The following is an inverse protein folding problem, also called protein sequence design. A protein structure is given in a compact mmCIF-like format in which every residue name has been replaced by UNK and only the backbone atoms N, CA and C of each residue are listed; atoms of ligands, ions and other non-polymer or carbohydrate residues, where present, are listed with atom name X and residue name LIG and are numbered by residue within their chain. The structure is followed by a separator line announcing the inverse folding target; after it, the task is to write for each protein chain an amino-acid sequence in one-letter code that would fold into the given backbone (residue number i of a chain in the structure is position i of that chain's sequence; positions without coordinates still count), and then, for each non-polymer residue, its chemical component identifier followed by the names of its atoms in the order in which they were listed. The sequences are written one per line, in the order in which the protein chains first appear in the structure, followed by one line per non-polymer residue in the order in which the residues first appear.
data_IF_437827285031
#
_entry.id   IF_437827285031
#
_cell.length_a   1.000
_cell.length_b   1.000
_cell.length_c   1.000
_cell.angle_alpha   90.00
_cell.angle_beta   90.00
_cell.angle_gamma   90.00
#
_symmetry.space_group_name_H-M   'P 1'
#
loop_
_entity.id
_entity.type
_entity.pdbx_description
1 polymer ?
#
# COMPACT_ATOMS: atom_id res chain seq x y z
N UNK A 1 14.04 8.65 -6.66
CA UNK A 1 15.72 10.12 -5.93
C UNK A 1 15.17 11.07 -6.80
N UNK A 2 15.25 10.97 -8.37
CA UNK A 2 15.27 12.28 -9.43
C UNK A 2 14.40 13.20 -8.79
N UNK A 3 13.17 13.10 -8.54
CA UNK A 3 11.84 13.93 -8.16
C UNK A 3 12.76 14.43 -6.62
N UNK A 4 12.99 13.80 -5.83
CA UNK A 4 13.49 14.69 -4.12
C UNK A 4 14.80 15.47 -4.64
N UNK A 5 16.02 15.03 -6.16
CA UNK A 5 16.50 16.10 -6.03
C UNK A 5 16.07 17.65 -6.25
N UNK A 6 15.22 17.26 -7.67
CA UNK A 6 14.53 18.21 -8.18
C UNK A 6 13.58 19.14 -7.05
N UNK A 7 13.28 18.51 -6.31
CA UNK A 7 11.97 19.16 -5.04
C UNK A 7 13.47 19.74 -4.08
N UNK A 8 14.79 19.47 -4.11
CA UNK A 8 15.72 20.13 -3.05
C UNK A 8 15.65 21.35 -3.99
N UNK A 9 16.35 21.64 -5.14
CA UNK A 9 16.38 22.81 -5.88
C UNK A 9 16.01 23.66 -5.80
N UNK A 10 14.58 23.28 -6.50
CA UNK A 10 13.46 24.15 -7.09
C UNK A 10 12.17 23.79 -6.18
N UNK A 11 12.14 23.60 -4.20
CA UNK A 11 11.08 23.78 -3.53
C UNK A 11 9.82 22.64 -3.90
N UNK A 12 8.75 23.02 -3.05
CA UNK A 12 7.88 21.94 -3.70
C UNK A 12 6.60 23.37 -3.69
N UNK A 13 6.79 24.48 -4.54
CA UNK A 13 5.73 25.26 -4.62
C UNK A 13 5.04 24.62 -6.09
N UNK A 14 5.71 24.32 -7.03
CA UNK A 14 5.27 23.97 -8.26
C UNK A 14 4.34 22.79 -8.13
N UNK A 15 4.86 21.59 -7.47
CA UNK A 15 4.21 20.86 -6.88
C UNK A 15 2.43 21.04 -6.56
N UNK A 16 2.16 21.86 -5.74
CA UNK A 16 1.02 22.37 -5.86
C UNK A 16 -0.06 22.67 -7.24
N UNK A 17 1.26 23.36 -8.24
CA UNK A 17 0.60 23.91 -9.37
C UNK A 17 0.52 22.95 -10.21
N UNK A 18 1.39 21.50 -9.95
CA UNK A 18 1.00 20.27 -11.14
C UNK A 18 -0.11 19.41 -10.59
N UNK A 19 -0.16 18.95 -9.05
CA UNK A 19 -0.90 18.30 -8.47
C UNK A 19 -1.78 19.17 -7.17
N UNK A 20 -2.43 19.65 -7.46
CA UNK A 20 -3.18 20.57 -6.63
C UNK A 20 -4.15 19.22 -5.55
N UNK A 21 -4.01 19.92 -4.43
CA UNK A 21 -5.09 18.52 -2.92
C UNK A 21 -6.38 18.29 -3.92
N UNK A 22 -6.78 18.53 -4.04
CA UNK A 22 -8.24 17.98 -5.27
C UNK A 22 -8.00 16.74 -5.99
N UNK A 23 -6.77 17.30 -6.54
CA UNK A 23 -6.52 15.93 -7.94
C UNK A 23 -5.63 14.67 -6.51
N UNK A 24 -4.94 15.04 -5.71
CA UNK A 24 -4.75 13.98 -4.96
C UNK A 24 -6.04 13.40 -4.57
N UNK A 25 -6.62 13.93 -3.88
CA UNK A 25 -8.21 12.93 -3.62
C UNK A 25 -8.82 12.50 -4.93
N UNK A 26 -8.91 12.59 -5.95
CA UNK A 26 -8.97 11.67 -7.55
C UNK A 26 -8.23 10.43 -7.55
N UNK A 27 -6.80 10.58 -7.52
CA UNK A 27 -5.49 9.81 -7.41
C UNK A 27 -6.03 8.63 -6.68
N UNK A 28 -6.37 8.61 -5.36
CA UNK A 28 -6.08 8.03 -4.35
C UNK A 28 -7.39 7.20 -4.66
N UNK A 29 -8.68 7.88 -4.54
CA UNK A 29 -9.57 6.98 -5.13
C UNK A 29 -9.52 6.24 -6.24
N UNK A 30 -9.28 6.78 -7.43
CA UNK A 30 -8.74 5.47 -8.55
C UNK A 30 -7.60 4.68 -8.26
N UNK A 31 -6.89 4.61 -7.48
CA UNK A 31 -5.98 3.15 -6.83
C UNK A 31 -6.50 2.52 -6.17
N UNK A 32 -7.89 3.17 -5.13
CA UNK A 32 -8.49 1.72 -4.99
C UNK A 32 -9.55 1.49 -5.16
N UNK A 33 -10.08 1.78 -6.29
CA UNK A 33 -11.03 1.50 -7.52
C UNK A 33 -10.41 0.35 -8.18
N UNK A 34 -9.35 0.15 -8.84
CA UNK A 34 -8.43 -0.82 -9.32
C UNK A 34 -7.99 -1.68 -8.40
N UNK A 35 -7.55 -1.63 -6.95
CA UNK A 35 -7.45 -2.64 -5.99
C UNK A 35 -8.14 -3.41 -5.95
N UNK A 36 -9.94 -2.39 -6.08
CA UNK A 36 -11.26 -3.54 -6.17
C UNK A 36 -11.71 -4.87 -6.49
N UNK A 37 -11.11 -4.58 -7.82
CA UNK A 37 -10.94 -5.85 -8.94
C UNK A 37 -9.82 -7.12 -7.97
N UNK A 38 -9.12 -6.73 -7.69
CA UNK A 38 -8.19 -7.76 -7.18
C UNK A 38 -8.74 -8.35 -5.70
N UNK A 39 -9.17 -7.04 -5.15
CA UNK A 39 -9.90 -7.34 -3.81
C UNK A 39 -11.40 -8.39 -3.70
N UNK A 40 -12.09 -8.47 -5.27
CA UNK A 40 -13.12 -9.00 -5.38
C UNK A 40 -12.69 -10.54 -5.85
N UNK A 41 -11.76 -10.49 -6.58
CA UNK A 41 -10.88 -11.66 -7.03
C UNK A 41 -10.55 -12.79 -6.11
N UNK A 42 -9.69 -12.35 -4.89
CA UNK A 42 -9.46 -12.48 -4.08
C UNK A 42 -10.09 -12.97 -2.47
N UNK A 43 -11.49 -12.60 -2.61
CA UNK A 43 -12.77 -12.94 -1.65
C UNK A 43 -13.26 -13.30 -2.44
N UNK A 44 -13.37 -14.28 -3.86
CA UNK A 44 -14.18 -15.05 -3.99
C UNK A 44 -15.49 -14.39 -4.73
N UNK A 45 -15.35 -13.55 -5.12
CA UNK A 45 -16.68 -13.03 -5.29
C UNK A 45 -16.89 -13.09 -7.06
N UNK A 46 -15.55 -12.52 -7.65
CA UNK A 46 -15.28 -12.28 -8.99
C UNK A 46 -14.60 -14.08 -9.14
N UNK A 47 -14.83 -14.99 -10.08
CA UNK A 47 -14.17 -15.76 -10.38
C UNK A 47 -12.98 -16.01 -11.77
N UNK A 48 -12.17 -16.61 -11.47
CA UNK A 48 -11.32 -16.70 -12.68
C UNK A 48 -11.49 -18.21 -13.38
N UNK A 49 -12.05 -18.03 -14.43
CA UNK A 49 -12.24 -19.59 -15.52
C UNK A 49 -13.53 -20.38 -15.12
N UNK A 50 -13.44 -21.49 -15.21
CA UNK A 50 -14.72 -22.20 -14.61
C UNK A 50 -14.89 -22.65 -13.21
N UNK A 51 -14.20 -21.57 -12.18
CA UNK A 51 -14.05 -21.69 -10.74
C UNK A 51 -16.00 -21.59 -9.96
N UNK A 52 -16.02 -22.07 -9.18
CA UNK A 52 -17.33 -22.15 -8.16
C UNK A 52 -17.50 -21.03 -7.22
N UNK A 53 -17.86 -20.27 -6.82
CA UNK A 53 -17.94 -19.23 -5.61
C UNK A 53 -18.45 -19.94 -4.19
N UNK A 54 -17.31 -20.11 -3.84
CA UNK A 54 -16.88 -20.44 -1.99
C UNK A 54 -17.79 -19.26 -0.93
N UNK A 55 -18.49 -20.44 -0.83
CA UNK A 55 -20.03 -19.28 0.58
C UNK A 55 -18.91 -18.85 1.59
N UNK A 56 -17.87 -19.36 2.03
CA UNK A 56 -17.27 -19.67 3.24
C UNK A 56 -16.22 -18.06 3.08
N UNK A 57 -15.40 -18.01 2.03
CA UNK A 57 -14.33 -17.39 1.43
C UNK A 57 -15.28 -15.38 1.21
N UNK A 58 -16.11 -15.56 0.74
CA UNK A 58 -17.07 -14.64 0.50
C UNK A 58 -17.94 -14.23 1.57
N UNK A 59 -18.05 -15.01 2.53
CA UNK A 59 -18.84 -14.88 3.98
C UNK A 59 -17.36 -13.83 4.84
N UNK A 60 -16.03 -14.80 4.80
CA UNK A 60 -15.02 -14.19 5.34
C UNK A 60 -14.57 -12.46 4.56
N UNK A 61 -14.59 -12.80 3.44
CA UNK A 61 -14.39 -10.93 2.93
C UNK A 61 -15.38 -10.22 3.29
N UNK A 62 -16.81 -10.54 2.86
CA UNK A 62 -17.47 -9.53 3.66
C UNK A 62 -17.43 -9.13 5.08
N UNK A 63 -17.20 -10.25 6.35
CA UNK A 63 -16.71 -9.29 7.56
C UNK A 63 -15.53 -8.99 7.59
N UNK A 64 -14.82 -8.92 7.25
CA UNK A 64 -13.62 -8.06 6.87
C UNK A 64 -13.60 -6.94 6.57
N UNK A 65 -14.27 -6.60 5.15
CA UNK A 65 -14.33 -5.46 5.19
C UNK A 65 -15.61 -4.69 5.96
N UNK A 66 -16.75 -4.97 6.48
CA UNK A 66 -17.83 -4.76 7.47
C UNK A 66 -17.30 -4.42 8.66
N UNK A 67 -16.23 -5.48 9.39
CA UNK A 67 -15.34 -5.04 10.79
C UNK A 67 -14.76 -3.37 10.75
N UNK A 68 -13.62 -3.68 9.07
CA UNK A 68 -12.97 -2.65 8.93
C UNK A 68 -13.84 -1.14 8.82
N UNK A 69 -14.86 -1.47 7.99
CA UNK A 69 -15.96 -0.22 7.68
C UNK A 69 -16.66 0.34 9.37
N UNK A 70 -17.18 -0.22 9.55
CA UNK A 70 -17.76 -0.03 11.36
C UNK A 70 -16.33 0.12 12.37
N UNK A 71 -15.76 -0.33 12.21
CA UNK A 71 -14.64 0.03 12.99
C UNK A 71 -13.80 1.48 12.93
N UNK A 72 -14.12 1.99 11.46
CA UNK A 72 -13.66 3.27 11.44
C UNK A 72 -14.11 4.23 11.63
N UNK A 73 -15.59 3.80 11.85
CA UNK A 73 -16.52 4.76 12.13
C UNK A 73 -16.87 4.54 13.48
N UNK A 74 -16.93 3.29 14.40
CA UNK A 74 -17.57 3.17 15.80
C UNK A 74 -16.25 3.04 16.70
N UNK A 75 -15.04 2.80 16.47
CA UNK A 75 -13.70 2.70 17.39
C UNK A 75 -13.32 4.03 17.95
N UNK A 76 -13.26 4.38 19.01
CA UNK A 76 -13.27 5.60 19.57
C UNK A 76 -11.44 5.23 20.20
N UNK A 77 -10.78 6.33 20.73
CA UNK A 77 -9.80 6.47 21.21
C UNK A 77 -8.62 5.58 20.99
N UNK A 78 -7.70 4.83 21.26
CA UNK A 78 -6.93 3.56 20.47
C UNK A 78 -7.33 2.59 19.61
N UNK A 79 -8.21 2.22 19.62
CA UNK A 79 -8.99 1.62 19.03
C UNK A 79 -9.53 1.83 17.37
N UNK A 80 -9.23 3.28 17.18
CA UNK A 80 -9.55 3.85 15.89
C UNK A 80 -8.61 4.15 15.06
N UNK A 81 -7.65 4.38 15.88
CA UNK A 81 -5.97 4.10 15.34
C UNK A 81 -6.03 2.29 14.59
N UNK A 82 -6.71 1.27 14.56
CA UNK A 82 -6.21 -0.15 14.20
C UNK A 82 -7.34 -0.42 13.67
N UNK A 83 -8.51 -0.30 13.41
CA UNK A 83 -9.60 -1.13 12.87
C UNK A 83 -8.91 -1.94 11.64
N UNK A 84 -8.33 -1.42 10.91
CA UNK A 84 -7.32 -2.47 9.83
C UNK A 84 -7.42 -3.65 10.52
N UNK A 85 -6.28 -3.56 11.25
CA UNK A 85 -5.69 -4.35 11.96
C UNK A 85 -7.12 -5.28 12.54
N UNK A 86 -7.87 -5.28 13.68
CA UNK A 86 -8.79 -5.49 14.38
C UNK A 86 -9.78 -6.59 13.11
N UNK A 87 -9.98 -5.82 12.08
CA UNK A 87 -10.60 -6.85 10.71
C UNK A 87 -9.93 -8.04 10.64
N UNK A 88 -8.19 -7.42 10.18
CA UNK A 88 -7.55 -8.76 9.91
C UNK A 88 -7.77 -9.76 10.98
N UNK A 89 -7.65 -9.50 12.05
CA UNK A 89 -7.43 -10.35 13.37
C UNK A 89 -8.85 -11.15 13.54
N UNK A 90 -9.96 -10.19 13.26
CA UNK A 90 -11.10 -10.81 13.26
C UNK A 90 -11.36 -12.46 11.86
N UNK A 91 -10.89 -11.46 10.75
CA UNK A 91 -11.01 -12.43 9.74
C UNK A 91 -9.94 -13.86 9.66
N UNK A 92 -9.24 -13.35 10.24
CA UNK A 92 -8.39 -14.76 10.34
C UNK A 92 -8.83 -15.54 11.29
N UNK A 93 -9.01 -15.04 12.86
CA UNK A 93 -10.19 -16.04 13.87
C UNK A 93 -11.12 -16.74 12.99
N UNK A 94 -11.94 -16.16 12.23
CA UNK A 94 -13.10 -17.24 11.80
C UNK A 94 -13.07 -17.89 10.75
N UNK A 95 -11.53 -17.29 10.14
CA UNK A 95 -11.17 -18.26 8.98
C UNK A 95 -10.55 -19.83 9.82
N UNK A 96 -9.90 -19.49 10.92
CA UNK A 96 -9.51 -20.44 11.58
C UNK A 96 -10.13 -21.50 11.91
N UNK A 97 -11.52 -21.02 12.85
CA UNK A 97 -12.74 -21.80 13.08
C UNK A 97 -13.55 -22.66 11.99
N UNK A 98 -13.25 -21.74 10.78
CA UNK A 98 -13.74 -22.63 9.68
C UNK A 98 -13.01 -23.52 8.76
N UNK A 99 -12.34 -23.77 9.49
CA UNK A 99 -11.25 -24.84 8.82
C UNK A 99 -10.04 -24.70 7.69
N UNK A 100 -10.62 -23.19 7.50
CA UNK A 100 -9.40 -22.90 5.81
C UNK A 100 -8.70 -22.17 6.26
N UNK A 101 -7.66 -22.02 7.03
CA UNK A 101 -6.40 -21.91 7.09
C UNK A 101 -5.51 -23.09 7.23
N UNK A 102 -4.96 -23.03 6.45
CA UNK A 102 -4.03 -24.44 5.80
C UNK A 102 -2.70 -23.89 6.86
N UNK A 103 -2.01 -24.65 7.51
CA UNK A 103 -0.60 -24.40 8.28
C UNK A 103 0.57 -24.95 7.72
N UNK A 104 0.83 -26.06 6.54
CA UNK A 104 1.44 -26.37 5.97
C UNK A 104 2.39 -25.71 5.50
N UNK A 105 2.18 -24.82 5.27
CA UNK A 105 3.28 -23.66 4.56
C UNK A 105 4.28 -22.86 5.68
N UNK A 106 3.53 -23.23 6.76
CA UNK A 106 4.16 -22.56 7.69
C UNK A 106 5.11 -23.42 8.37
N UNK A 107 4.37 -25.01 8.62
CA UNK A 107 5.29 -26.26 9.24
C UNK A 107 6.36 -26.78 7.71
N UNK A 108 5.94 -26.42 6.65
CA UNK A 108 7.70 -26.85 5.69
C UNK A 108 8.37 -25.49 5.98
N UNK A 109 8.00 -24.05 6.59
CA UNK A 109 9.00 -23.30 6.24
C UNK A 109 10.05 -23.48 6.83
N UNK A 110 11.16 -23.37 6.42
CA UNK A 110 12.81 -22.77 7.49
C UNK A 110 12.69 -21.84 8.77
N UNK A 111 12.79 -22.11 9.37
CA UNK A 111 13.28 -20.68 11.04
C UNK A 111 13.93 -19.98 10.14
N UNK A 112 14.83 -20.12 9.51
CA UNK A 112 16.03 -18.92 9.17
C UNK A 112 16.10 -19.34 7.19
N UNK A 113 15.46 -18.72 6.44
CA UNK A 113 15.74 -19.17 5.22
C UNK A 113 16.23 -17.85 3.93
N UNK A 114 17.72 -18.02 3.67
CA UNK A 114 18.51 -17.17 2.71
C UNK A 114 17.89 -16.51 1.78
N UNK A 115 16.89 -15.22 1.73
CA UNK A 115 16.68 -14.40 0.47
C UNK A 115 17.09 -15.29 -0.59
N UNK A 116 15.76 -15.40 -1.68
CA UNK A 116 16.65 -15.66 -3.06
C UNK A 116 16.96 -13.99 -3.73
N UNK A 117 17.97 -13.69 -4.06
CA UNK A 117 18.49 -12.56 -4.16
C UNK A 117 18.68 -12.82 -6.02
N UNK A 118 17.92 -11.72 -6.49
CA UNK A 118 17.93 -11.71 -7.79
C UNK A 118 19.09 -10.41 -8.20
N UNK A 119 19.74 -10.57 -9.47
CA UNK A 119 20.22 -9.25 -9.40
C UNK A 119 19.31 -8.69 -10.58
N UNK A 120 19.48 -7.00 -10.56
CA UNK A 120 18.52 -6.36 -11.20
C UNK A 120 19.34 -6.20 -12.24
N UNK A 121 18.04 -6.47 -13.69
CA UNK A 121 18.62 -6.71 -15.02
C UNK A 121 17.89 -5.41 -15.61
N UNK A 122 18.73 -4.20 -16.32
CA UNK A 122 18.70 -2.90 -17.00
C UNK A 122 17.85 -2.75 -17.94
N UNK A 123 16.67 -3.03 -18.18
CA UNK A 123 15.72 -2.90 -19.38
C UNK A 123 15.12 -1.65 -19.83
N UNK A 124 15.40 -0.95 -20.36
CA UNK A 124 15.16 0.84 -21.33
C UNK A 124 13.14 0.39 -21.55
N UNK A 125 13.23 -1.02 -21.96
CA UNK A 125 11.49 -0.89 -22.28
C UNK A 125 10.56 -1.02 -20.65
N UNK A 126 11.27 -1.81 -19.69
CA UNK A 126 10.92 -1.80 -18.47
C UNK A 126 10.59 -0.46 -18.19
N UNK A 127 11.88 0.72 -18.03
CA UNK A 127 11.79 1.46 -17.39
C UNK A 127 10.70 2.95 -17.83
N UNK A 128 10.44 2.90 -19.19
CA UNK A 128 9.89 3.33 -19.85
C UNK A 128 8.28 3.37 -19.64
N UNK A 129 7.62 2.07 -19.74
CA UNK A 129 6.85 1.58 -18.62
C UNK A 129 5.99 1.69 -17.40
N UNK A 130 7.14 2.25 -16.20
CA UNK A 130 7.19 2.32 -15.35
C UNK A 130 7.43 3.76 -14.71
N UNK A 131 7.85 4.16 -15.92
CA UNK A 131 8.07 5.84 -15.48
C UNK A 131 6.73 6.29 -15.25
N UNK A 132 5.55 6.76 -15.98
CA UNK A 132 4.62 7.37 -15.34
C UNK A 132 4.05 6.59 -14.02
N UNK A 133 3.86 5.00 -13.60
CA UNK A 133 3.66 4.77 -12.22
C UNK A 133 4.31 5.83 -10.77
N UNK A 134 5.69 6.51 -11.47
CA UNK A 134 6.29 7.35 -10.68
C UNK A 134 5.71 8.40 -10.42
N UNK A 135 5.26 8.89 -11.14
CA UNK A 135 4.37 9.95 -10.96
C UNK A 135 3.18 9.95 -9.57
N UNK A 136 1.96 8.27 -9.82
CA UNK A 136 1.56 7.91 -9.09
C UNK A 136 2.16 7.76 -7.60
N UNK A 137 3.11 7.28 -7.64
CA UNK A 137 4.28 7.02 -6.48
C UNK A 137 4.22 8.25 -5.84
N UNK A 138 4.84 9.44 -5.95
CA UNK A 138 5.30 10.61 -5.57
C UNK A 138 3.84 11.53 -5.28
N UNK A 139 2.65 11.60 -5.92
CA UNK A 139 1.64 12.05 -5.60
C UNK A 139 1.31 11.52 -4.49
N UNK A 140 1.22 9.94 -4.04
CA UNK A 140 1.11 9.03 -3.42
C UNK A 140 1.84 9.39 -1.82
N UNK A 141 2.98 9.39 -2.21
CA UNK A 141 4.03 9.76 -0.69
C UNK A 141 3.43 11.40 -0.62
N UNK A 142 3.25 12.58 -1.38
CA UNK A 142 3.23 13.99 -0.88
C UNK A 142 1.67 14.15 -0.26
N UNK A 143 0.45 13.14 -0.98
CA UNK A 143 -0.67 12.90 0.21
C UNK A 143 -0.86 12.13 1.67
N UNK A 144 0.08 10.95 1.62
CA UNK A 144 0.49 10.59 3.05
C UNK A 144 1.24 11.57 3.94
N UNK A 145 1.89 12.53 3.54
CA UNK A 145 2.90 13.54 4.36
C UNK A 145 1.79 14.65 4.52
N UNK A 146 1.26 14.70 3.70
CA UNK A 146 0.32 15.99 3.98
C UNK A 146 -0.93 15.73 5.34
N UNK A 147 -1.60 14.31 5.27
CA UNK A 147 -2.05 14.09 5.63
C UNK A 147 -1.76 13.58 7.48
N UNK A 148 -0.74 12.73 7.51
CA UNK A 148 -0.20 12.75 8.17
C UNK A 148 0.25 14.18 9.27
N UNK A 149 1.20 15.01 8.65
CA UNK A 149 1.24 16.35 9.00
C UNK A 149 -0.38 16.66 9.58
N UNK A 150 -0.95 16.53 9.30
CA UNK A 150 -2.41 17.49 9.68
C UNK A 150 -2.67 16.47 10.91
N UNK A 151 -2.41 15.40 11.00
CA UNK A 151 -3.00 14.49 12.16
C UNK A 151 -1.85 15.02 13.39
N UNK A 152 -0.82 15.16 12.98
CA UNK A 152 0.67 15.26 14.71
C UNK A 152 1.03 16.37 14.33
N UNK A 153 0.10 17.82 13.36
CA UNK A 153 -0.06 18.87 13.72
C UNK A 153 1.30 19.94 13.42
N UNK A 154 1.94 19.24 12.36
CA UNK A 154 3.33 19.12 11.85
C UNK A 154 3.26 19.42 10.51
N UNK A 155 4.07 20.72 9.80
CA UNK A 155 4.50 20.68 8.35
C UNK A 155 5.47 19.92 7.88
N UNK A 156 4.98 18.41 7.66
CA UNK A 156 6.15 17.50 7.05
C UNK A 156 6.48 17.99 5.86
N UNK A 157 5.57 18.58 5.17
CA UNK A 157 6.46 18.83 3.67
C UNK A 157 7.41 20.26 3.81
N UNK A 158 7.44 20.84 4.84
CA UNK A 158 8.82 21.97 5.24
C UNK A 158 9.89 21.39 5.88
N UNK A 159 9.12 20.40 7.45
CA UNK A 159 9.98 19.96 8.61
C UNK A 159 9.71 18.39 8.85
N UNK A 160 10.51 17.57 8.36
CA UNK A 160 11.95 17.74 7.91
C UNK A 160 12.09 18.04 6.23
N UNK A 161 10.92 17.51 5.66
CA UNK A 161 11.01 18.34 4.56
C UNK A 161 10.91 17.17 3.49
N UNK A 162 10.37 17.50 2.03
CA UNK A 162 9.70 16.54 1.16
C UNK A 162 10.69 15.91 0.55
N UNK A 163 11.75 16.55 0.16
CA UNK A 163 13.28 16.04 -0.31
C UNK A 163 13.87 14.61 0.53
N UNK A 164 13.82 15.25 1.95
CA UNK A 164 14.38 13.92 2.55
C UNK A 164 13.47 12.78 2.30
N UNK A 165 12.70 12.90 2.96
CA UNK A 165 11.37 11.39 2.76
C UNK A 165 11.56 11.11 1.32
N UNK A 166 11.03 11.58 0.16
CA UNK A 166 11.30 11.17 -1.73
C UNK A 166 12.61 10.80 -1.62
N UNK A 167 13.60 11.09 -1.10
CA UNK A 167 15.03 10.69 -0.77
C UNK A 167 15.05 9.59 -0.05
N UNK A 168 14.97 9.19 0.75
CA UNK A 168 14.39 7.90 1.44
C UNK A 168 14.02 7.05 1.10
N UNK A 169 11.98 7.51 0.83
CA UNK A 169 11.35 6.02 -0.38
C UNK A 169 12.57 5.91 -1.50
N UNK A 170 12.71 6.47 -2.15
CA UNK A 170 13.65 6.24 -3.27
C UNK A 170 14.74 5.29 -3.36
N UNK A 171 15.21 5.63 -2.26
CA UNK A 171 16.52 5.16 -1.80
C UNK A 171 16.52 3.43 -1.36
N UNK A 172 15.30 3.70 -0.56
CA UNK A 172 14.40 2.18 -0.24
C UNK A 172 14.73 1.32 -1.18
N UNK A 173 13.54 1.83 -2.21
CA UNK A 173 12.96 1.34 -3.35
C UNK A 173 14.04 0.60 -4.12
N UNK A 174 15.22 1.39 -3.90
CA UNK A 174 16.70 1.04 -5.18
C UNK A 174 17.26 0.12 -4.13
N UNK A 175 17.02 -0.13 -3.20
CA UNK A 175 17.65 -1.38 -1.85
C UNK A 175 16.74 -2.60 -2.58
N UNK A 176 15.87 -2.53 -2.42
CA UNK A 176 14.41 -3.24 -2.27
C UNK A 176 14.70 -4.03 -3.41
N UNK A 177 15.28 -3.15 -4.76
CA UNK A 177 15.51 -4.02 -5.93
C UNK A 177 16.55 -4.54 -5.79
N UNK A 178 17.43 -4.04 -5.23
CA UNK A 178 18.91 -4.95 -5.58
C UNK A 178 19.10 -6.35 -4.90
N UNK A 179 18.15 -6.53 -3.64
CA UNK A 179 17.45 -7.62 -3.38
C UNK A 179 16.71 -8.43 -4.03
N UNK A 180 16.08 -8.10 -4.86
CA UNK A 180 15.11 -9.09 -5.61
C UNK A 180 13.97 -8.74 -4.69
N UNK A 181 13.53 -7.87 -4.04
CA UNK A 181 12.13 -7.19 -2.94
C UNK A 181 11.17 -6.31 -4.03
N UNK A 182 10.21 -6.20 -4.17
CA UNK A 182 9.19 -4.91 -4.65
C UNK A 182 9.20 -3.54 -4.39
N UNK A 183 8.86 -2.76 -5.18
CA UNK A 183 9.42 -1.30 -4.41
C UNK A 183 9.00 -1.35 -3.85
N UNK A 184 8.79 -0.49 -2.19
CA UNK A 184 8.32 -0.10 -1.43
C UNK A 184 8.08 1.85 -1.88
N UNK A 185 6.96 1.65 -0.65
CA UNK A 185 6.06 3.02 -0.87
C UNK A 185 5.59 3.42 0.55
N UNK A 186 5.29 4.51 1.01
CA UNK A 186 4.85 5.53 1.88
C UNK A 186 3.05 5.04 2.14
N UNK A 187 3.10 3.65 3.28
CA UNK A 187 1.75 3.47 3.49
C UNK A 187 1.45 4.48 4.39
N UNK A 188 -0.19 4.59 4.57
CA UNK A 188 -0.60 5.16 5.69
C UNK A 188 -1.71 5.14 6.24
#
# INVERSE_FOLDING_TARGET
VAVAVVVYFFGTSWINDILPPVSMGAVVALIGLELSGTAAKMGGIVLEGEGTIEPNRVFIFVLTILVAVLGSTLFRGFLSVIPILIAIVVGYVVAYFMGLVDFTPVQEASILSVPKFTHPIFDWTAILIILPATLVVVSEHIGHQLVTGQIIEKNLLRDPGLHRSLAADGFSTMLSGCFGAVPTTTYG
#
